data_IF_406406035209
#
_entry.id   IF_406406035209
#
_cell.length_a   1.000
_cell.length_b   1.000
_cell.length_c   1.000
_cell.angle_alpha   90.00
_cell.angle_beta   90.00
_cell.angle_gamma   90.00
#
_symmetry.space_group_name_H-M   'P 1'
#
loop_
_entity.id
_entity.type
_entity.pdbx_description
1 polymer ?
#
# COMPACT_ATOMS: atom_id res chain seq x y z
N UNK A 1 2.59 -9.68 -16.90
CA UNK A 1 3.44 -9.47 -15.17
C UNK A 1 2.98 -8.21 -14.78
N UNK A 2 3.52 -8.39 -13.00
CA UNK A 2 3.45 -7.15 -12.20
C UNK A 2 4.62 -6.03 -12.68
N UNK A 3 4.09 -4.58 -12.23
CA UNK A 3 4.64 -3.81 -12.71
C UNK A 3 6.17 -3.83 -11.57
N UNK A 4 7.67 -3.62 -11.95
CA UNK A 4 8.72 -3.07 -11.01
C UNK A 4 8.49 -2.69 -9.42
N UNK A 5 7.21 -1.88 -9.76
CA UNK A 5 7.00 -1.05 -8.37
C UNK A 5 5.89 -1.77 -7.35
N UNK A 6 4.80 -2.92 -8.21
CA UNK A 6 4.34 -3.30 -7.04
C UNK A 6 5.20 -4.12 -6.12
N UNK A 7 6.15 -4.81 -6.82
CA UNK A 7 7.21 -5.58 -6.02
C UNK A 7 7.77 -4.70 -4.67
N UNK A 8 7.98 -3.94 -4.90
CA UNK A 8 8.83 -2.87 -3.74
C UNK A 8 7.78 -2.35 -3.00
N UNK A 9 6.24 -1.92 -3.42
CA UNK A 9 5.30 -1.60 -2.42
C UNK A 9 5.07 -2.94 -1.45
N UNK A 10 4.84 -3.81 -2.35
CA UNK A 10 4.47 -5.09 -1.16
C UNK A 10 5.63 -5.59 -0.60
N UNK A 11 7.02 -5.31 -0.89
CA UNK A 11 8.14 -5.05 -0.03
C UNK A 11 8.05 -4.75 1.48
N UNK A 12 7.52 -3.44 1.27
CA UNK A 12 7.78 -1.92 2.18
C UNK A 12 6.39 -2.76 2.90
N UNK A 13 5.19 -2.72 2.22
CA UNK A 13 3.78 -3.48 3.21
C UNK A 13 4.28 -4.22 4.24
N UNK A 14 5.03 -5.51 4.06
CA UNK A 14 5.50 -6.05 4.71
C UNK A 14 6.54 -5.64 5.86
N UNK A 15 7.24 -4.77 5.36
CA UNK A 15 8.52 -4.34 6.08
C UNK A 15 7.98 -3.73 7.18
N UNK A 16 6.76 -3.06 7.01
CA UNK A 16 5.75 -2.08 8.02
C UNK A 16 4.60 -2.78 8.37
N UNK A 17 4.37 -3.90 8.36
CA UNK A 17 3.42 -4.76 8.61
C UNK A 17 2.31 -3.83 8.21
N UNK A 18 2.14 -3.42 6.97
CA UNK A 18 1.05 -3.05 6.55
C UNK A 18 0.14 -3.70 6.03
N UNK A 19 -1.42 -4.28 6.29
CA UNK A 19 -1.77 -4.93 5.28
C UNK A 19 -2.78 -4.87 4.13
N UNK A 20 -3.22 -5.67 2.88
CA UNK A 20 -3.84 -5.52 2.01
C UNK A 20 -5.11 -4.45 2.18
N UNK A 21 -5.83 -4.77 3.57
CA UNK A 21 -6.72 -4.11 4.08
C UNK A 21 -6.80 -2.67 4.50
N UNK A 22 -5.53 -2.50 5.40
CA UNK A 22 -5.44 -1.21 5.34
C UNK A 22 -4.76 -0.40 4.50
N UNK A 23 -4.06 -0.38 3.76
CA UNK A 23 -3.84 -0.09 1.94
C UNK A 23 -5.08 0.07 1.38
N UNK A 24 -6.03 -1.23 1.05
CA UNK A 24 -7.01 -0.29 0.50
C UNK A 24 -7.86 0.60 1.08
N UNK A 25 -8.01 0.84 2.56
CA UNK A 25 -9.00 1.63 3.01
C UNK A 25 -8.25 3.34 2.66
N UNK A 26 -6.82 2.87 2.98
CA UNK A 26 -6.32 4.18 2.88
C UNK A 26 -6.63 4.90 1.47
N UNK A 27 -6.49 4.18 0.21
CA UNK A 27 -6.50 4.27 -0.91
C UNK A 27 -7.95 4.98 -0.95
N UNK A 28 -9.49 4.27 -0.80
CA UNK A 28 -10.86 4.29 -0.86
C UNK A 28 -11.25 3.27 -2.21
N UNK A 29 -10.32 1.98 -2.34
CA UNK A 29 -11.02 0.88 -2.84
C UNK A 29 -11.22 -0.46 -2.09
N UNK A 30 -11.17 -1.57 -2.88
CA UNK A 30 -11.47 -3.18 -2.57
C UNK A 30 -10.05 -3.82 -2.47
N UNK A 31 -9.67 -4.36 -1.24
CA UNK A 31 -8.95 -5.60 -1.24
C UNK A 31 -8.73 -6.07 -2.75
N UNK A 32 -9.63 -6.57 -3.06
CA UNK A 32 -9.93 -7.58 -4.44
C UNK A 32 -9.29 -6.69 -5.27
N UNK A 33 -9.44 -5.03 -5.60
CA UNK A 33 -9.32 -4.18 -6.91
C UNK A 33 -7.96 -3.98 -6.42
N UNK A 34 -6.96 -3.67 -5.20
CA UNK A 34 -5.74 -3.99 -5.09
C UNK A 34 -5.21 -4.92 -5.33
N UNK A 35 -5.21 -6.05 -5.06
CA UNK A 35 -5.06 -6.84 -5.18
C UNK A 35 -4.57 -7.14 -6.89
N UNK A 36 -5.95 -6.41 -7.56
CA UNK A 36 -5.34 -6.94 -9.31
C UNK A 36 -4.58 -5.93 -9.59
N UNK A 37 -4.27 -4.77 -9.20
CA UNK A 37 -3.45 -3.84 -9.54
C UNK A 37 -1.75 -4.60 -9.33
N UNK A 38 -2.21 -5.31 -7.99
CA UNK A 38 -0.66 -5.57 -7.68
C UNK A 38 -0.10 -6.79 -8.42
N UNK A 39 -1.15 -7.52 -8.98
CA UNK A 39 -1.02 -8.34 -9.73
C UNK A 39 -0.73 -8.54 -11.28
N UNK A 40 -0.89 -7.31 -11.56
CA UNK A 40 -0.38 -6.70 -12.95
C UNK A 40 -1.83 -6.98 -14.02
N UNK A 41 -2.76 -6.85 -13.11
CA UNK A 41 -4.36 -7.16 -14.13
C UNK A 41 -4.55 -5.87 -14.80
N UNK A 42 -4.36 -4.78 -13.93
CA UNK A 42 -4.83 -3.45 -13.72
C UNK A 42 -3.52 -2.91 -14.19
N UNK A 43 -3.62 -1.53 -14.87
CA UNK A 43 -2.43 -0.80 -14.47
C UNK A 43 -3.33 0.87 -14.91
N UNK A 44 -3.92 1.20 -13.88
CA UNK A 44 -4.56 2.88 -13.58
C UNK A 44 -3.39 3.27 -13.64
N UNK A 45 -3.23 4.67 -14.42
CA UNK A 45 -3.02 6.05 -14.40
C UNK A 45 -2.22 6.32 -13.11
N UNK A 46 -1.26 7.09 -12.47
CA UNK A 46 -1.18 7.48 -11.53
C UNK A 46 -1.24 6.37 -10.16
N UNK A 47 -1.62 5.23 -10.32
CA UNK A 47 -1.53 4.28 -9.20
C UNK A 47 -0.44 3.93 -8.55
N UNK A 48 1.23 4.16 -9.45
CA UNK A 48 2.26 4.15 -8.36
C UNK A 48 2.35 5.21 -7.19
N UNK A 49 2.10 6.16 -7.63
CA UNK A 49 2.35 7.58 -7.06
C UNK A 49 1.38 7.40 -6.19
N UNK A 50 -0.01 6.93 -5.94
CA UNK A 50 -1.25 7.47 -5.44
C UNK A 50 -0.68 5.74 -4.34
N UNK A 51 -0.74 5.07 -4.41
CA UNK A 51 -0.42 3.80 -3.82
C UNK A 51 1.19 3.44 -2.78
N UNK A 52 2.22 4.81 -3.42
CA UNK A 52 2.97 4.68 -2.77
C UNK A 52 3.07 6.10 -1.51
N UNK A 53 2.13 6.74 -1.83
CA UNK A 53 1.56 8.14 -0.83
C UNK A 53 1.06 7.49 0.10
N UNK A 54 -0.06 6.26 -0.27
CA UNK A 54 -1.32 5.87 0.64
C UNK A 54 -0.04 5.06 2.14
N UNK A 55 0.55 4.56 1.02
CA UNK A 55 1.55 3.32 2.00
C UNK A 55 2.41 4.40 2.58
N UNK A 56 3.48 5.29 2.57
CA UNK A 56 3.93 6.60 3.38
C UNK A 56 3.13 7.00 4.66
N UNK A 57 1.97 7.68 4.24
CA UNK A 57 0.82 7.95 5.24
C UNK A 57 0.68 6.79 6.43
N UNK A 58 0.43 5.86 5.77
CA UNK A 58 0.25 4.34 6.95
C UNK A 58 1.20 4.52 7.70
N UNK A 59 2.49 4.34 6.76
CA UNK A 59 3.82 4.14 8.16
C UNK A 59 4.01 4.97 8.85
N UNK A 60 3.85 6.45 8.68
CA UNK A 60 3.97 7.36 9.32
C UNK A 60 2.51 7.47 10.88
N UNK A 61 1.53 7.47 10.21
CA UNK A 61 0.57 6.76 11.13
C UNK A 61 0.96 5.66 12.25
N UNK A 62 1.49 4.98 11.75
CA UNK A 62 2.04 3.44 13.09
C UNK A 62 3.31 4.02 13.51
N UNK A 63 3.90 4.61 13.24
CA UNK A 63 5.10 5.53 13.84
C UNK A 63 4.77 6.36 14.88
N UNK A 64 3.72 6.93 14.53
CA UNK A 64 3.14 8.06 15.53
C UNK A 64 2.27 7.44 16.66
N UNK A 65 1.41 5.82 16.41
CA UNK A 65 0.53 5.64 17.54
C UNK A 65 2.17 4.63 18.01
N UNK A 66 3.54 4.16 17.74
CA UNK A 66 4.24 3.38 18.25
C UNK A 66 4.99 4.52 19.19
N UNK A 67 5.00 5.82 18.71
CA UNK A 67 5.58 6.60 19.86
C UNK A 67 4.73 6.62 20.92
N UNK A 68 3.46 7.17 20.78
CA UNK A 68 2.51 7.71 21.64
C UNK A 68 2.35 6.24 22.75
N UNK A 69 2.38 4.72 22.57
CA UNK A 69 2.61 3.81 23.11
C UNK A 69 3.85 3.52 23.93
N UNK A 70 4.99 4.09 23.62
CA UNK A 70 6.18 4.04 24.62
C UNK A 70 6.34 5.40 25.35
#
# INVERSE_FOLDING_TARGET
MPAQWTGELVGKMHNNRVSSQELAAKIGCSTKWLSMVLNGHCSPKGAEQRFMAALDELIKEKEEDNERLA
#
